data_IF_116749365839
#
_entry.id   IF_116749365839
#
_cell.length_a   1.000
_cell.length_b   1.000
_cell.length_c   1.000
_cell.angle_alpha   90.00
_cell.angle_beta   90.00
_cell.angle_gamma   90.00
#
_symmetry.space_group_name_H-M   'P 1'
#
loop_
_entity.id
_entity.type
_entity.pdbx_description
1 polymer ?
#
# COMPACT_ATOMS: atom_id res chain seq x y z
N UNK A 1 58.40 -0.74 -36.72
CA UNK A 1 58.68 -1.68 -35.18
C UNK A 1 58.32 -0.52 -33.91
N UNK A 2 57.09 -0.72 -34.26
CA UNK A 2 56.19 0.00 -33.51
C UNK A 2 54.90 -0.73 -33.40
N UNK A 3 54.01 -1.30 -32.29
CA UNK A 3 53.02 -1.99 -32.02
C UNK A 3 52.50 -1.19 -30.72
N UNK A 4 51.08 -0.96 -30.90
CA UNK A 4 50.19 -0.08 -30.14
C UNK A 4 49.33 -0.82 -29.45
N UNK A 5 49.66 -1.89 -28.31
CA UNK A 5 48.76 -2.74 -27.76
C UNK A 5 47.61 -1.77 -26.97
N UNK A 6 45.98 -1.80 -27.91
CA UNK A 6 45.06 -1.57 -26.29
C UNK A 6 44.92 -2.13 -25.66
N UNK A 7 44.54 -1.76 -24.23
CA UNK A 7 44.42 -2.97 -23.19
C UNK A 7 42.68 -2.24 -23.24
N UNK A 8 42.10 -3.01 -23.09
CA UNK A 8 40.40 -3.12 -23.09
C UNK A 8 40.16 -3.56 -21.86
N UNK A 9 39.88 -2.26 -20.83
CA UNK A 9 39.35 -2.52 -19.71
C UNK A 9 37.47 -3.03 -19.61
N UNK A 10 36.98 -4.26 -19.12
CA UNK A 10 35.58 -4.60 -19.23
C UNK A 10 35.18 -3.72 -18.04
N UNK A 11 34.10 -3.41 -17.63
CA UNK A 11 33.48 -2.79 -16.12
C UNK A 11 33.23 -4.30 -15.82
N UNK A 12 33.10 -4.61 -14.60
CA UNK A 12 32.92 -5.58 -13.74
C UNK A 12 31.50 -4.99 -13.26
N UNK A 13 30.32 -5.54 -13.92
CA UNK A 13 28.63 -5.30 -13.48
C UNK A 13 29.09 -6.24 -12.12
N UNK A 14 28.60 -5.02 -11.16
CA UNK A 14 28.57 -5.43 -9.19
C UNK A 14 27.13 -5.94 -9.95
N UNK A 15 26.26 -7.18 -10.16
CA UNK A 15 25.37 -7.91 -10.00
C UNK A 15 24.96 -7.29 -8.20
N UNK A 16 24.08 -7.47 -8.15
CA UNK A 16 23.50 -7.10 -6.63
C UNK A 16 22.39 -8.35 -7.03
N UNK A 17 23.10 -9.66 -6.55
CA UNK A 17 22.11 -10.56 -6.19
C UNK A 17 21.64 -10.56 -5.01
N UNK A 18 19.90 -10.09 -5.38
CA UNK A 18 19.25 -10.48 -4.12
C UNK A 18 19.23 -11.84 -3.58
N UNK A 19 19.55 -11.82 -2.16
CA UNK A 19 19.34 -13.08 -1.39
C UNK A 19 18.24 -13.95 -1.36
N UNK A 20 18.75 -15.13 -1.24
CA UNK A 20 17.59 -16.25 -1.76
C UNK A 20 16.66 -16.51 -0.63
N UNK A 21 15.04 -16.38 -1.15
CA UNK A 21 13.94 -16.71 -0.34
C UNK A 21 14.25 -17.86 0.63
N UNK A 22 14.85 -17.69 2.41
CA UNK A 22 14.39 -18.20 3.51
C UNK A 22 15.75 -18.35 4.23
N UNK A 23 16.66 -17.17 3.81
CA UNK A 23 17.40 -17.10 5.23
C UNK A 23 16.81 -15.76 5.75
N UNK A 24 16.57 -16.05 7.16
CA UNK A 24 16.49 -14.44 7.67
C UNK A 24 17.61 -13.59 7.89
N UNK A 25 17.10 -12.46 7.35
CA UNK A 25 17.99 -11.35 7.65
C UNK A 25 18.83 -11.45 8.27
N UNK A 26 20.20 -10.73 8.44
CA UNK A 26 20.92 -10.58 9.77
C UNK A 26 20.64 -9.02 9.53
N UNK A 27 20.05 -8.55 11.05
CA UNK A 27 19.79 -7.24 11.06
C UNK A 27 20.80 -6.04 11.74
N UNK A 28 21.41 -6.99 12.27
CA UNK A 28 22.20 -6.23 13.44
C UNK A 28 23.98 -6.03 12.28
N UNK A 29 24.09 -6.75 11.27
CA UNK A 29 24.86 -6.59 10.23
C UNK A 29 25.35 -4.77 10.24
N UNK A 30 26.83 -4.26 10.11
CA UNK A 30 27.37 -3.18 10.14
C UNK A 30 27.57 -2.30 11.50
N UNK A 31 27.35 -2.66 12.37
CA UNK A 31 26.83 -1.66 13.68
C UNK A 31 27.28 -0.75 13.58
N UNK A 32 29.01 -0.36 13.58
CA UNK A 32 29.66 0.70 13.66
C UNK A 32 29.21 1.84 13.25
N UNK A 33 28.77 2.06 12.18
CA UNK A 33 28.43 2.96 10.37
C UNK A 33 26.81 2.90 11.29
N UNK A 34 25.93 2.69 11.15
CA UNK A 34 24.73 2.71 11.54
C UNK A 34 23.49 2.60 12.72
N UNK A 35 24.86 2.53 13.84
CA UNK A 35 23.99 2.08 15.17
C UNK A 35 23.73 4.20 15.36
N UNK A 36 24.32 4.73 15.34
CA UNK A 36 24.09 6.26 15.25
C UNK A 36 22.32 6.49 14.28
N UNK A 37 22.20 6.27 13.44
CA UNK A 37 20.56 6.43 12.72
C UNK A 37 19.83 5.90 13.46
N UNK A 38 20.48 4.02 13.29
CA UNK A 38 19.46 3.29 14.04
C UNK A 38 18.39 3.76 15.17
N UNK A 39 19.96 4.72 16.49
CA UNK A 39 19.28 4.88 17.50
C UNK A 39 18.11 6.21 17.17
N UNK A 40 18.59 7.13 16.25
CA UNK A 40 17.43 8.23 15.99
C UNK A 40 15.85 7.75 15.43
N UNK A 41 16.16 6.24 14.82
CA UNK A 41 15.17 5.84 14.30
C UNK A 41 13.91 5.31 15.79
N UNK A 42 14.94 4.59 16.48
CA UNK A 42 14.20 3.89 17.79
C UNK A 42 13.53 4.95 18.18
N UNK A 43 14.45 6.72 18.78
CA UNK A 43 13.82 7.75 19.07
C UNK A 43 12.14 7.95 18.73
N UNK A 44 12.22 8.18 17.49
CA UNK A 44 11.38 8.68 16.12
C UNK A 44 10.47 7.96 15.52
N UNK A 45 10.37 6.55 15.73
CA UNK A 45 9.30 6.25 15.00
C UNK A 45 7.79 5.78 15.95
N UNK A 46 7.69 6.28 17.13
CA UNK A 46 6.74 6.54 18.19
C UNK A 46 6.73 7.44 18.81
N UNK A 47 7.31 8.42 18.10
CA UNK A 47 7.12 9.71 19.57
C UNK A 47 7.32 10.94 18.13
N UNK A 48 7.94 10.99 16.99
CA UNK A 48 8.02 12.34 15.97
C UNK A 48 6.56 12.74 15.83
N UNK A 49 6.61 14.01 16.33
CA UNK A 49 5.35 14.82 15.88
C UNK A 49 5.38 15.61 14.47
N UNK A 50 4.30 15.10 13.59
CA UNK A 50 4.06 15.61 12.48
C UNK A 50 2.98 15.58 11.47
N UNK A 51 2.75 16.17 10.34
CA UNK A 51 1.62 16.30 9.96
C UNK A 51 1.60 15.43 8.44
N UNK A 52 1.82 14.41 7.71
CA UNK A 52 2.08 13.50 6.71
C UNK A 52 1.13 14.04 5.62
N UNK A 53 -0.10 13.90 6.29
CA UNK A 53 -1.65 14.09 5.72
C UNK A 53 -2.90 15.28 6.30
N UNK A 54 -2.28 16.32 6.91
CA UNK A 54 -2.32 17.53 7.46
C UNK A 54 -2.81 17.42 8.63
N UNK A 55 -3.74 16.39 9.55
CA UNK A 55 -3.72 16.32 11.00
C UNK A 55 -2.60 15.84 11.41
N UNK A 56 -2.47 15.91 12.93
CA UNK A 56 -1.17 16.09 13.44
C UNK A 56 -1.13 14.49 13.63
N UNK A 57 0.14 13.90 14.18
CA UNK A 57 0.32 12.57 14.03
C UNK A 57 1.31 12.53 15.00
N UNK A 58 1.78 11.13 15.55
CA UNK A 58 2.68 10.72 16.56
C UNK A 58 3.40 9.69 16.35
N UNK A 59 4.86 9.81 15.71
CA UNK A 59 5.38 8.32 15.41
C UNK A 59 5.14 8.26 13.93
N UNK A 60 5.87 7.04 13.39
CA UNK A 60 5.70 7.00 12.00
C UNK A 60 5.32 5.72 11.66
N UNK A 61 5.54 4.62 12.67
CA UNK A 61 4.72 3.37 12.71
C UNK A 61 3.71 2.57 12.20
N UNK A 62 3.16 3.97 11.38
CA UNK A 62 1.64 3.18 10.81
C UNK A 62 1.98 3.01 9.68
N UNK A 63 3.48 3.38 8.95
CA UNK A 63 4.13 3.29 7.71
C UNK A 63 4.97 2.51 7.44
N UNK A 64 5.56 2.11 8.20
CA UNK A 64 6.47 1.07 8.62
C UNK A 64 6.12 0.02 7.66
N UNK A 65 5.11 -0.82 7.55
CA UNK A 65 4.92 -1.68 6.59
C UNK A 65 5.52 -1.69 5.40
N UNK A 66 5.01 -0.39 4.59
CA UNK A 66 5.20 0.09 3.48
C UNK A 66 6.35 0.60 3.19
N UNK A 67 7.23 1.02 3.97
CA UNK A 67 8.69 1.70 4.34
C UNK A 67 9.19 0.31 4.18
N UNK A 68 9.49 -0.69 4.71
CA UNK A 68 10.00 -2.31 4.99
C UNK A 68 10.21 -2.35 3.72
N UNK A 69 8.72 -2.72 3.21
CA UNK A 69 8.70 -3.13 1.46
C UNK A 69 9.22 -2.10 0.87
N UNK A 70 9.40 -0.60 0.72
CA UNK A 70 10.48 -0.10 -0.42
C UNK A 70 11.73 -0.30 -0.22
N UNK A 71 12.25 -0.30 1.15
CA UNK A 71 13.98 -0.45 1.12
C UNK A 71 14.13 -1.90 1.27
N UNK A 72 13.15 -2.53 1.27
CA UNK A 72 13.60 -4.31 1.23
C UNK A 72 13.85 -4.90 2.03
N UNK A 73 13.70 -4.98 3.13
CA UNK A 73 13.94 -4.98 4.46
C UNK A 73 12.95 -5.48 5.53
N UNK A 74 13.15 -6.55 5.91
CA UNK A 74 11.87 -7.02 7.37
C UNK A 74 13.09 -6.42 9.02
N UNK A 75 13.75 -5.73 8.70
CA UNK A 75 14.62 -5.64 9.83
C UNK A 75 13.91 -4.36 10.73
N UNK A 76 14.03 -4.00 11.69
CA UNK A 76 12.85 -2.86 12.74
C UNK A 76 13.70 -1.70 12.54
N UNK A 77 12.92 -0.42 13.11
CA UNK A 77 13.75 0.92 12.78
C UNK A 77 14.82 1.13 13.09
N UNK A 78 14.96 0.25 14.83
CA UNK A 78 16.30 0.25 15.35
C UNK A 78 17.56 -0.23 15.11
N UNK A 79 17.62 -0.89 14.55
CA UNK A 79 18.39 -1.83 13.13
C UNK A 79 19.56 -1.20 12.44
N UNK A 80 20.82 -1.43 12.46
CA UNK A 80 21.73 -0.79 11.62
C UNK A 80 21.35 -1.58 10.38
N UNK A 81 21.00 -2.51 9.93
CA UNK A 81 20.28 -2.84 8.26
C UNK A 81 19.44 -1.74 8.08
N UNK A 82 17.97 -1.57 8.84
CA UNK A 82 17.51 -0.63 8.21
C UNK A 82 17.94 0.91 7.99
N UNK A 83 18.76 1.12 8.96
CA UNK A 83 19.43 2.62 8.70
C UNK A 83 20.16 2.48 7.28
N UNK A 84 20.93 1.68 7.49
CA UNK A 84 21.52 1.95 6.02
C UNK A 84 20.41 1.70 4.76
N UNK A 85 19.45 0.73 4.69
CA UNK A 85 18.82 0.60 3.57
C UNK A 85 18.15 1.57 3.43
N UNK A 86 17.93 2.80 4.45
CA UNK A 86 17.56 4.11 4.23
C UNK A 86 18.33 5.08 3.49
N UNK A 87 19.35 4.95 4.00
CA UNK A 87 20.31 5.72 3.22
C UNK A 87 20.66 5.63 1.67
N UNK A 88 20.33 3.97 1.43
CA UNK A 88 20.84 3.77 0.38
C UNK A 88 19.55 4.09 -1.06
N UNK A 89 18.27 3.88 -0.11
CA UNK A 89 17.36 4.49 -0.58
C UNK A 89 17.08 6.46 -0.62
N UNK A 90 17.31 6.91 0.34
CA UNK A 90 17.92 8.55 0.47
C UNK A 90 18.45 8.53 -0.99
N UNK A 91 19.92 8.42 -0.70
CA UNK A 91 20.87 8.51 -2.11
C UNK A 91 19.99 8.57 -3.16
N UNK A 92 19.59 7.24 -3.72
CA UNK A 92 18.68 6.74 -4.62
C UNK A 92 17.84 7.75 -4.71
N UNK A 93 17.19 8.82 -3.97
CA UNK A 93 16.31 9.86 -4.45
C UNK A 93 16.55 11.00 -4.22
N UNK A 94 17.68 11.23 -4.37
CA UNK A 94 18.50 12.68 -4.12
C UNK A 94 18.42 13.33 -2.95
N UNK A 95 18.24 12.36 -2.05
CA UNK A 95 18.18 13.09 -0.54
C UNK A 95 19.32 12.61 0.49
N UNK A 96 19.36 13.84 0.99
CA UNK A 96 20.60 13.53 2.08
C UNK A 96 20.65 11.65 2.43
N UNK A 97 21.92 11.03 2.69
CA UNK A 97 21.91 9.62 3.31
C UNK A 97 22.42 9.49 4.71
N UNK A 98 21.28 9.88 5.47
CA UNK A 98 21.33 10.17 7.22
C UNK A 98 21.05 8.83 7.42
N UNK A 99 20.32 7.83 6.61
CA UNK A 99 20.06 6.44 7.14
C UNK A 99 19.13 7.04 8.59
N UNK A 100 18.48 7.62 8.74
CA UNK A 100 17.36 8.49 10.00
C UNK A 100 16.04 8.78 9.05
N UNK A 101 14.85 8.24 9.51
CA UNK A 101 13.46 8.64 8.55
C UNK A 101 13.79 10.26 9.78
N UNK A 102 12.90 10.99 8.47
CA UNK A 102 12.40 12.31 8.69
C UNK A 102 11.32 12.48 7.27
N UNK A 103 10.39 13.73 7.93
CA UNK A 103 9.96 14.07 6.75
C UNK A 103 10.16 14.38 5.47
N UNK A 104 11.26 14.97 5.15
CA UNK A 104 11.90 14.79 3.43
C UNK A 104 11.53 13.27 2.73
N UNK A 105 12.28 12.32 3.73
CA UNK A 105 12.15 10.89 3.01
C UNK A 105 10.49 10.52 2.98
N UNK A 106 9.86 10.73 3.93
CA UNK A 106 8.43 10.63 3.74
C UNK A 106 7.88 11.08 2.47
N UNK A 107 8.44 12.28 2.47
CA UNK A 107 7.63 12.54 1.43
C UNK A 107 7.54 11.89 0.06
N UNK A 108 9.54 11.74 0.20
CA UNK A 108 9.30 10.70 -1.29
C UNK A 108 8.90 9.33 -1.76
N UNK A 109 8.71 8.68 -0.44
CA UNK A 109 8.00 7.86 -0.55
C UNK A 109 6.31 7.87 -0.41
N UNK A 110 5.77 8.65 0.04
CA UNK A 110 4.58 9.07 -0.08
C UNK A 110 4.07 8.98 -1.91
N UNK A 111 5.54 10.17 -2.22
CA UNK A 111 4.98 10.53 -3.97
C UNK A 111 5.06 9.19 -4.95
N UNK A 112 6.27 8.10 -4.27
CA UNK A 112 6.11 6.44 -5.39
C UNK A 112 5.42 5.77 -4.79
N UNK A 113 4.54 6.05 -4.12
CA UNK A 113 3.18 5.46 -3.17
C UNK A 113 1.81 5.85 -4.28
N UNK A 114 2.02 7.28 -4.24
CA UNK A 114 0.90 8.14 -5.26
C UNK A 114 0.99 7.87 -6.43
N UNK A 115 2.47 7.78 -6.71
CA UNK A 115 2.20 7.59 -8.57
C UNK A 115 1.96 6.15 -8.74
N UNK A 116 1.96 5.29 -8.01
CA UNK A 116 1.08 3.82 -8.57
C UNK A 116 0.18 3.81 -8.39
N UNK A 117 -0.47 4.92 -8.19
CA UNK A 117 -2.15 5.22 -7.74
C UNK A 117 -3.10 5.90 -9.61
N UNK A 118 -3.07 5.01 -10.34
CA UNK A 118 -4.21 5.13 -11.59
C UNK A 118 -4.82 6.54 -11.51
N UNK A 119 -5.56 6.41 -10.98
CA UNK A 119 -6.52 7.91 -10.29
C UNK A 119 -6.15 9.17 -10.07
N UNK A 120 -4.87 8.74 -9.58
CA UNK A 120 -4.13 10.11 -8.80
C UNK A 120 -3.20 10.56 -9.98
N UNK A 121 -2.49 9.70 -10.71
CA UNK A 121 -2.10 9.89 -12.04
C UNK A 121 -3.19 10.51 -13.02
N UNK A 122 -3.45 10.15 -13.51
CA UNK A 122 -4.89 10.68 -14.06
C UNK A 122 -5.20 12.21 -13.60
N UNK A 123 -5.22 12.49 -11.93
CA UNK A 123 -5.81 14.12 -11.83
C UNK A 123 -4.45 14.73 -11.79
N UNK A 124 -3.48 14.41 -11.67
CA UNK A 124 -2.30 15.00 -11.56
C UNK A 124 -1.81 15.16 -13.02
N UNK A 125 -2.10 14.61 -14.39
CA UNK A 125 -2.54 15.02 -15.93
C UNK A 125 -3.46 15.57 -16.34
N UNK A 126 -4.56 16.40 -15.43
CA UNK A 126 -6.33 17.27 -15.42
C UNK A 126 -6.51 16.24 -16.54
N UNK A 127 -6.56 14.81 -16.53
CA UNK A 127 -7.56 13.68 -17.46
C UNK A 127 -8.52 13.70 -16.35
N UNK A 128 -9.85 13.34 -17.81
CA UNK A 128 -11.03 12.66 -17.36
C UNK A 128 -10.86 11.72 -16.15
N UNK A 129 -12.19 11.79 -15.81
CA UNK A 129 -12.30 10.70 -14.33
C UNK A 129 -12.88 9.80 -15.28
N UNK A 130 -12.03 8.05 -15.48
CA UNK A 130 -12.66 7.18 -16.35
C UNK A 130 -14.21 7.18 -16.11
N UNK A 131 -14.77 6.35 -16.94
CA UNK A 131 -16.22 6.51 -17.51
C UNK A 131 -16.54 4.90 -16.34
N UNK A 132 -17.79 4.45 -16.01
CA UNK A 132 -18.26 3.46 -14.98
C UNK A 132 -18.30 2.35 -15.97
N UNK A 133 -17.62 1.28 -15.73
CA UNK A 133 -17.90 0.14 -16.35
C UNK A 133 -19.18 -0.36 -16.89
N UNK A 134 -19.83 -0.92 -18.08
CA UNK A 134 -20.90 -1.31 -18.72
C UNK A 134 -21.53 -2.33 -17.65
N UNK A 135 -22.53 -2.70 -16.94
CA UNK A 135 -23.01 -3.75 -15.91
C UNK A 135 -22.41 -4.94 -16.05
N UNK A 136 -22.26 -5.36 -17.40
CA UNK A 136 -21.89 -6.81 -17.42
C UNK A 136 -21.02 -7.17 -17.31
N UNK A 137 -20.04 -6.06 -16.98
CA UNK A 137 -18.79 -6.26 -16.47
C UNK A 137 -18.06 -6.35 -14.71
N UNK A 138 -19.83 -6.15 -14.38
CA UNK A 138 -19.68 -6.06 -12.55
C UNK A 138 -19.92 -7.41 -12.36
N UNK A 139 -19.60 -8.04 -10.90
CA UNK A 139 -19.79 -9.28 -10.76
C UNK A 139 -20.09 -9.10 -9.11
N UNK A 140 -21.45 -9.59 -9.01
CA UNK A 140 -21.74 -10.13 -7.43
C UNK A 140 -20.62 -10.79 -6.37
N UNK A 141 -20.32 -9.91 -5.28
CA UNK A 141 -20.11 -10.88 -4.16
C UNK A 141 -21.22 -11.78 -3.87
N UNK A 142 -20.24 -12.66 -3.26
CA UNK A 142 -21.32 -13.80 -2.32
C UNK A 142 -21.08 -13.20 -0.95
N UNK A 143 -22.30 -14.43 -0.23
CA UNK A 143 -22.12 -13.86 1.23
C UNK A 143 -20.82 -13.78 2.14
N UNK A 144 -19.99 -15.03 1.58
CA UNK A 144 -19.10 -14.98 2.43
C UNK A 144 -17.90 -13.84 1.99
N UNK A 145 -17.93 -12.66 1.09
CA UNK A 145 -16.98 -12.27 0.85
C UNK A 145 -17.61 -10.81 1.03
N UNK A 146 -18.51 -10.71 1.92
CA UNK A 146 -19.25 -9.54 2.18
C UNK A 146 -18.89 -8.99 3.34
N UNK A 147 -18.55 -7.59 4.09
CA UNK A 147 -18.25 -7.50 5.39
C UNK A 147 -19.39 -6.40 5.69
N UNK A 148 -20.18 -7.37 6.91
CA UNK A 148 -21.23 -6.78 6.97
C UNK A 148 -22.87 -6.75 6.53
N UNK A 149 -23.74 -6.76 7.22
CA UNK A 149 -25.27 -7.43 6.12
C UNK A 149 -25.99 -6.60 4.91
N UNK A 150 -24.77 -5.79 4.20
CA UNK A 150 -24.93 -4.83 3.16
C UNK A 150 -24.63 -5.91 1.95
N UNK A 151 -25.87 -7.06 1.94
CA UNK A 151 -25.21 -7.85 0.48
C UNK A 151 -25.85 -7.10 -0.27
N UNK A 152 -25.07 -7.59 -2.03
CA UNK A 152 -25.07 -6.88 -3.20
C UNK A 152 -24.32 -5.48 -3.53
N UNK A 153 -22.93 -5.78 -2.89
CA UNK A 153 -21.52 -5.53 -3.10
C UNK A 153 -21.37 -5.46 -4.75
N UNK A 154 -21.04 -5.25 -5.83
CA UNK A 154 -20.30 -4.90 -6.77
C UNK A 154 -18.36 -4.79 -6.55
N UNK A 155 -18.04 -5.53 -7.58
CA UNK A 155 -16.61 -5.47 -8.26
C UNK A 155 -16.62 -5.48 -9.95
N UNK A 156 -15.67 -4.98 -10.43
CA UNK A 156 -15.64 -5.49 -11.89
C UNK A 156 -14.87 -6.92 -11.38
N UNK A 157 -15.24 -7.37 -12.83
CA UNK A 157 -15.27 -9.03 -12.52
C UNK A 157 -13.70 -9.70 -12.53
N UNK A 158 -12.82 -8.97 -13.08
CA UNK A 158 -11.47 -8.95 -12.91
C UNK A 158 -10.46 -8.85 -11.95
N UNK A 159 -10.82 -7.88 -11.59
CA UNK A 159 -11.19 -7.53 -9.75
C UNK A 159 -11.18 -8.10 -8.88
N UNK A 160 -12.60 -8.96 -8.80
CA UNK A 160 -12.92 -9.76 -8.10
C UNK A 160 -12.42 -11.52 -8.30
N UNK A 161 -11.91 -12.19 -9.66
CA UNK A 161 -11.11 -12.58 -9.54
C UNK A 161 -9.30 -12.68 -9.37
N UNK A 162 -8.80 -11.53 -9.00
CA UNK A 162 -7.83 -10.71 -8.38
C UNK A 162 -7.90 -11.09 -6.89
N UNK A 163 -8.86 -10.12 -6.70
CA UNK A 163 -9.29 -10.23 -5.28
C UNK A 163 -9.17 -12.04 -4.62
N UNK A 164 -10.41 -12.78 -5.34
CA UNK A 164 -10.36 -14.30 -4.90
C UNK A 164 -8.93 -15.07 -4.91
N UNK A 165 -8.32 -14.56 -5.72
CA UNK A 165 -6.53 -15.29 -5.64
C UNK A 165 -5.55 -14.63 -4.53
N UNK A 166 -6.13 -13.20 -4.19
CA UNK A 166 -5.24 -12.88 -3.21
C UNK A 166 -5.77 -13.38 -1.48
N UNK A 167 -6.82 -13.32 -1.64
CA UNK A 167 -7.74 -13.98 -0.21
C UNK A 167 -7.57 -15.35 0.16
N UNK A 168 -7.36 -16.19 -1.21
CA UNK A 168 -7.09 -17.40 -1.14
C UNK A 168 -5.39 -17.86 -0.84
N UNK A 169 -4.56 -16.88 -1.22
CA UNK A 169 -3.68 -17.32 -1.01
C UNK A 169 -3.16 -16.62 0.89
N UNK A 170 -3.79 -15.77 1.20
CA UNK A 170 -3.50 -15.01 2.30
C UNK A 170 -4.17 -16.11 3.43
N UNK A 171 -5.19 -16.51 2.88
CA UNK A 171 -5.76 -18.11 4.47
C UNK A 171 -4.87 -18.70 3.84
N UNK A 172 -4.09 -19.52 2.56
CA UNK A 172 -3.24 -20.28 2.94
C UNK A 172 -1.70 -19.81 4.14
N UNK A 173 -1.22 -18.87 3.60
CA UNK A 173 0.06 -18.24 4.13
C UNK A 173 -0.45 -17.73 5.47
N UNK A 174 -1.26 -17.06 6.06
CA UNK A 174 -1.22 -15.93 7.29
C UNK A 174 -2.64 -16.96 8.35
N UNK A 175 -1.81 -17.60 9.35
CA UNK A 175 -2.89 -18.29 10.70
C UNK A 175 -4.30 -17.63 10.70
N UNK A 176 -3.40 -16.19 10.97
CA UNK A 176 -4.96 -15.28 11.93
C UNK A 176 -6.10 -14.97 10.52
N UNK A 177 -5.75 -15.02 9.32
CA UNK A 177 -6.39 -14.86 8.26
C UNK A 177 -7.33 -16.37 8.05
N UNK A 178 -6.75 -17.32 8.11
CA UNK A 178 -7.35 -18.63 8.10
C UNK A 178 -8.21 -19.21 8.84
N UNK A 179 -8.04 -18.42 10.36
CA UNK A 179 -9.01 -18.77 11.74
C UNK A 179 -10.15 -17.51 11.39
N UNK A 180 -9.90 -16.59 10.88
CA UNK A 180 -11.20 -15.26 11.29
C UNK A 180 -11.42 -15.22 9.58
N UNK A 181 -12.74 -15.82 9.26
CA UNK A 181 -13.71 -15.64 8.27
C UNK A 181 -14.26 -13.79 7.73
N UNK A 182 -14.22 -12.92 8.81
CA UNK A 182 -14.28 -11.58 8.46
C UNK A 182 -13.28 -11.44 7.89
N UNK A 183 -11.82 -11.52 8.13
CA UNK A 183 -10.36 -10.78 7.88
C UNK A 183 -10.74 -10.91 6.04
N UNK A 184 -10.19 -10.27 5.42
CA UNK A 184 -10.24 -9.74 4.08
C UNK A 184 -12.09 -9.89 3.37
N UNK A 185 -12.85 -10.08 4.16
CA UNK A 185 -14.26 -9.64 3.42
C UNK A 185 -14.24 -8.16 3.13
N UNK A 186 -15.20 -7.62 2.14
CA UNK A 186 -15.34 -6.53 1.86
C UNK A 186 -16.18 -5.64 2.13
N UNK A 187 -16.22 -4.48 2.48
CA UNK A 187 -17.28 -3.41 3.47
C UNK A 187 -17.31 -2.38 2.11
N UNK A 188 -16.45 -2.57 1.14
CA UNK A 188 -17.00 -1.34 0.07
C UNK A 188 -16.35 -1.79 -0.94
N UNK A 189 -16.90 -1.79 -2.26
CA UNK A 189 -16.82 -2.03 -3.61
C UNK A 189 -16.61 -1.02 -4.46
N UNK A 190 -17.57 -1.29 -5.99
CA UNK A 190 -18.46 -0.17 -6.88
C UNK A 190 -19.22 0.31 -6.44
N UNK A 191 -19.07 1.69 -6.39
CA UNK A 191 -19.90 2.91 -5.85
C UNK A 191 -20.62 3.33 -7.11
N UNK A 192 -22.11 3.14 -8.25
CA UNK A 192 -22.23 3.40 -8.92
C UNK A 192 -22.61 4.58 -9.15
N UNK A 193 -22.28 6.06 -9.77
CA UNK A 193 -22.39 7.18 -9.91
C UNK A 193 -23.86 7.93 -9.67
N UNK A 194 -24.91 7.24 -11.02
CA UNK A 194 -26.02 7.79 -10.86
C UNK A 194 -26.71 7.07 -9.89
N UNK A 195 -26.83 6.30 -9.47
CA UNK A 195 -27.20 5.77 -7.95
C UNK A 195 -26.91 6.44 -6.73
N UNK A 196 -25.74 6.77 -7.00
CA UNK A 196 -25.31 7.89 -5.97
C UNK A 196 -25.74 9.34 -5.65
N UNK A 197 -26.46 9.66 -7.18
CA UNK A 197 -26.54 11.31 -7.37
C UNK A 197 -27.93 10.89 -7.19
N UNK A 198 -29.12 9.74 -7.40
CA UNK A 198 -30.27 9.82 -7.24
C UNK A 198 -30.70 9.90 -5.58
N UNK A 199 -29.96 8.65 -5.08
CA UNK A 199 -29.55 8.79 -3.31
C UNK A 199 -29.54 10.07 -2.94
N UNK A 200 -28.98 10.81 -3.46
CA UNK A 200 -28.51 12.38 -2.52
C UNK A 200 -29.76 13.24 -2.96
N UNK A 201 -30.27 13.36 -3.80
CA UNK A 201 -31.07 13.93 -4.42
C UNK A 201 -32.46 13.77 -3.96
N UNK A 202 -32.52 12.22 -3.19
CA UNK A 202 -33.89 11.81 -2.59
C UNK A 202 -33.78 12.21 -0.84
N UNK A 203 -32.51 11.91 -0.53
CA UNK A 203 -32.20 12.09 0.71
C UNK A 203 -31.40 13.53 1.23
N UNK A 204 -30.94 14.40 0.53
CA UNK A 204 -30.34 14.93 0.97
C UNK A 204 -29.11 14.83 1.25
N UNK A 205 -28.36 13.23 1.63
CA UNK A 205 -27.19 12.90 2.17
C UNK A 205 -26.41 13.10 0.93
N UNK A 206 -25.22 13.94 0.39
CA UNK A 206 -24.85 13.80 -0.91
C UNK A 206 -23.13 13.10 -0.31
N UNK A 207 -23.14 12.57 0.93
CA UNK A 207 -21.50 12.07 0.89
C UNK A 207 -20.80 10.98 0.18
N UNK A 208 -22.06 9.68 -0.49
CA UNK A 208 -21.88 9.26 -1.39
C UNK A 208 -21.64 9.60 -2.71
N UNK A 209 -21.61 10.35 -2.80
CA UNK A 209 -21.85 11.40 -4.17
C UNK A 209 -20.52 11.92 -4.32
N UNK A 210 -20.30 12.58 -3.26
CA UNK A 210 -18.79 12.98 -3.11
C UNK A 210 -17.75 12.34 -3.12
N UNK A 211 -17.68 10.84 -2.58
CA UNK A 211 -16.74 10.13 -2.29
C UNK A 211 -16.73 8.78 -4.05
N UNK A 212 -17.95 8.99 -4.92
CA UNK A 212 -17.90 8.47 -6.22
C UNK A 212 -17.49 9.65 -7.16
N UNK A 213 -16.76 10.76 -7.14
CA UNK A 213 -16.76 12.03 -8.25
C UNK A 213 -15.78 11.05 -9.08
N UNK A 214 -14.83 10.81 -8.88
CA UNK A 214 -13.46 10.37 -9.18
C UNK A 214 -12.51 10.01 -8.36
N UNK A 215 -12.88 8.50 -7.72
CA UNK A 215 -12.69 7.69 -7.38
C UNK A 215 -12.50 6.17 -7.82
N UNK A 216 -11.55 5.19 -8.00
CA UNK A 216 -11.29 3.81 -7.79
C UNK A 216 -12.46 3.42 -7.72
N UNK A 217 -13.42 3.41 -6.98
CA UNK A 217 -15.04 2.82 -6.62
C UNK A 217 -15.81 2.75 -7.62
N UNK A 218 -15.62 3.75 -8.11
CA UNK A 218 -16.23 4.30 -9.42
C UNK A 218 -16.29 3.09 -10.65
N UNK A 219 -15.36 2.36 -10.89
CA UNK A 219 -14.76 1.58 -11.41
C UNK A 219 -15.10 0.68 -11.34
N UNK A 220 -15.12 -0.04 -10.11
CA UNK A 220 -15.10 -1.31 -9.87
C UNK A 220 -13.74 -1.75 -9.43
N UNK A 221 -13.02 -0.59 -9.11
CA UNK A 221 -11.15 -1.06 -9.37
C UNK A 221 -10.46 -1.18 -8.08
N UNK A 222 -11.42 -0.68 -6.76
CA UNK A 222 -11.29 -0.48 -5.52
C UNK A 222 -11.93 -1.31 -4.70
N UNK A 223 -10.99 -1.78 -3.70
CA UNK A 223 -11.84 -2.33 -2.27
C UNK A 223 -11.49 -2.37 -1.39
N UNK A 224 -12.33 -1.69 -0.29
CA UNK A 224 -12.21 -1.49 1.03
C UNK A 224 -12.09 -3.17 2.18
N UNK A 225 -11.33 -3.44 2.48
CA UNK A 225 -10.59 -4.88 2.83
C UNK A 225 -10.98 -4.60 4.58
N UNK A 226 -11.44 -5.71 5.29
CA UNK A 226 -11.45 -5.53 6.28
C UNK A 226 -10.02 -6.45 6.94
N UNK A 227 -8.98 -5.52 7.18
CA UNK A 227 -8.02 -6.00 7.69
C UNK A 227 -7.85 -5.88 9.46
N UNK A 228 -9.22 -5.44 10.01
CA UNK A 228 -9.22 -5.90 11.51
C UNK A 228 -9.57 -4.86 11.83
N UNK A 229 -10.09 -4.32 12.67
CA UNK A 229 -10.90 -2.97 13.71
C UNK A 229 -10.35 -2.77 15.26
N UNK A 230 -10.33 -1.41 15.53
CA UNK A 230 -9.73 -0.96 17.29
C UNK A 230 -11.34 -0.97 17.98
N UNK A 231 -11.82 -1.70 18.72
CA UNK A 231 -12.76 -1.87 19.36
C UNK A 231 -13.12 -0.35 19.23
N UNK A 232 -14.89 -0.41 19.20
CA UNK A 232 -15.95 0.42 19.39
C UNK A 232 -15.06 2.07 18.48
N UNK A 233 -14.48 1.98 17.81
CA UNK A 233 -14.19 2.54 16.00
C UNK A 233 -14.87 1.65 14.57
N UNK A 234 -14.89 2.14 13.97
CA UNK A 234 -15.55 1.45 12.64
C UNK A 234 -14.49 1.22 11.63
N UNK A 235 -15.10 0.27 10.67
CA UNK A 235 -14.06 -0.02 9.79
C UNK A 235 -13.23 0.64 9.07
N UNK A 236 -13.94 1.88 9.30
CA UNK A 236 -12.91 2.72 8.17
C UNK A 236 -12.62 3.76 8.88
N UNK A 237 -12.54 4.07 10.18
CA UNK A 237 -12.11 5.00 10.96
C UNK A 237 -10.41 5.07 10.81
N UNK A 238 -10.60 6.64 10.13
CA UNK A 238 -9.08 7.07 10.16
C UNK A 238 -8.15 7.72 10.77
N UNK A 239 -8.88 7.83 12.38
CA UNK A 239 -7.96 7.73 13.35
C UNK A 239 -6.34 7.53 13.46
N UNK A 240 -5.33 8.44 13.79
CA UNK A 240 -4.15 7.34 14.33
C UNK A 240 -3.80 6.56 14.99
N UNK A 241 -4.98 6.23 15.62
CA UNK A 241 -5.17 4.50 16.60
C UNK A 241 -5.41 3.76 15.88
N UNK A 242 -6.55 4.05 15.12
CA UNK A 242 -7.21 2.85 14.43
C UNK A 242 -6.34 2.48 13.03
N UNK A 243 -5.83 3.41 12.38
CA UNK A 243 -4.55 3.28 11.15
C UNK A 243 -3.47 2.35 12.14
N UNK A 244 -2.91 2.98 13.29
CA UNK A 244 -1.79 2.22 13.75
C UNK A 244 -2.52 0.61 14.20
N UNK A 245 -3.68 0.58 14.27
CA UNK A 245 -4.15 -0.92 14.88
C UNK A 245 -3.96 -1.71 13.68
N UNK A 246 -4.86 -1.31 12.52
CA UNK A 246 -4.71 -2.11 11.44
C UNK A 246 -3.15 -2.12 11.01
N UNK A 247 -2.44 -1.37 10.84
CA UNK A 247 -0.77 -1.58 10.40
C UNK A 247 -0.07 -2.29 10.67
N UNK A 248 -0.42 -2.43 12.48
CA UNK A 248 0.25 -3.92 13.17
C UNK A 248 -0.51 -5.14 12.81
N UNK A 249 -1.79 -5.13 12.11
CA UNK A 249 -2.18 -6.49 11.91
C UNK A 249 -1.14 -7.45 11.01
N UNK A 250 -1.38 -8.97 11.32
CA UNK A 250 -0.60 -9.90 10.36
C UNK A 250 -0.90 -10.18 9.24
N UNK A 251 -2.35 -9.80 8.85
CA UNK A 251 -2.76 -9.50 8.15
C UNK A 251 -2.83 -8.20 6.55
N UNK A 252 -2.57 -6.98 7.78
CA UNK A 252 -2.35 -5.49 6.37
C UNK A 252 -0.73 -6.17 6.40
N UNK A 253 0.33 -6.18 7.30
CA UNK A 253 1.52 -6.66 6.78
C UNK A 253 2.01 -7.70 5.84
N UNK A 254 1.21 -8.25 5.96
CA UNK A 254 1.07 -9.58 4.45
C UNK A 254 0.22 -8.59 3.13
N UNK A 255 -0.48 -8.26 3.26
CA UNK A 255 -1.23 -7.19 2.29
C UNK A 255 -0.27 -6.74 1.32
N UNK A 256 0.29 -5.62 2.53
CA UNK A 256 1.46 -5.00 1.66
C UNK A 256 2.83 -5.98 1.38
N UNK A 257 3.17 -6.55 1.63
CA UNK A 257 3.95 -7.49 1.09
C UNK A 257 3.74 -8.28 -0.05
N UNK A 258 2.65 -8.75 -0.46
CA UNK A 258 1.59 -10.00 -1.29
C UNK A 258 1.00 -9.28 -2.29
N UNK A 259 0.17 -8.42 -1.78
CA UNK A 259 -0.76 -8.05 -2.54
C UNK A 259 -0.21 -7.10 -4.25
N UNK A 260 0.80 -6.89 -4.58
CA UNK A 260 0.92 -6.71 -5.63
C UNK A 260 1.04 -7.75 -6.71
N UNK A 261 0.87 -9.03 -6.63
CA UNK A 261 1.47 -10.03 -7.05
C UNK A 261 -0.42 -9.97 -7.73
N UNK A 262 -1.15 -10.07 -6.70
CA UNK A 262 -2.33 -10.01 -7.90
C UNK A 262 -2.77 -8.39 -8.10
N UNK A 263 -2.18 -7.57 -8.49
CA UNK A 263 -2.23 -6.64 -9.17
C UNK A 263 -3.41 -5.24 -8.22
N UNK A 264 -2.24 -5.76 -6.70
CA UNK A 264 -3.34 -5.01 -5.95
C UNK A 264 -2.07 -3.93 -5.59
N UNK A 265 -2.41 -2.05 -5.05
CA UNK A 265 -1.42 -1.13 -4.54
C UNK A 265 -2.44 -0.39 -3.75
N UNK A 266 -1.46 -0.25 -2.19
CA UNK A 266 -2.32 0.33 -1.22
C UNK A 266 -2.74 1.98 -1.07
N UNK A 267 -3.70 2.48 -0.82
CA UNK A 267 -3.67 3.80 -0.52
C UNK A 267 -3.26 4.11 0.97
N UNK A 268 -2.11 4.61 0.92
CA UNK A 268 -0.95 4.98 2.61
C UNK A 268 -1.62 5.30 3.33
N UNK A 269 -3.19 6.17 3.47
CA UNK A 269 -3.43 6.81 4.43
C UNK A 269 -4.73 5.77 5.00
N UNK A 270 -5.17 4.96 4.19
CA UNK A 270 -6.51 4.00 4.66
C UNK A 270 -5.82 2.82 4.33
N UNK A 271 -5.71 2.04 5.52
CA UNK A 271 -5.09 0.66 5.53
C UNK A 271 -5.91 -0.77 4.74
N UNK A 272 -7.27 -0.54 5.46
CA UNK A 272 -8.32 -0.66 4.10
C UNK A 272 -8.22 -0.91 3.07
N UNK A 273 -8.17 0.18 2.07
CA UNK A 273 -8.26 0.46 0.92
C UNK A 273 -7.15 0.19 -0.47
N UNK A 274 -7.77 -0.26 -0.97
CA UNK A 274 -6.58 -1.05 -2.21
C UNK A 274 -7.06 -1.07 -3.63
N UNK A 275 -6.45 -0.48 -4.55
CA UNK A 275 -6.44 -0.31 -6.00
C UNK A 275 -6.27 -1.38 -6.96
N UNK A 276 -6.95 -1.81 -7.50
CA UNK A 276 -6.26 -3.23 -8.95
C UNK A 276 -5.54 -2.32 -10.05
N UNK A 277 -4.62 -2.70 -10.28
CA UNK A 277 -4.07 -1.48 -11.34
C UNK A 277 -3.43 -2.64 -12.46
N UNK A 278 -3.88 -3.53 -12.31
CA UNK A 278 -3.50 -5.00 -13.36
C UNK A 278 -2.06 -5.38 -12.40
N UNK A 279 -1.41 -7.15 -12.96
CA UNK A 279 -0.57 -7.60 -12.95
C UNK A 279 0.26 -6.93 -13.98
N UNK A 280 0.38 -6.16 -14.96
CA UNK A 280 1.10 -5.96 -15.93
C UNK A 280 1.19 -4.54 -15.68
N UNK A 281 0.70 -3.98 -14.45
CA UNK A 281 1.11 -1.82 -14.37
C UNK A 281 0.29 -1.16 -15.65
N UNK A 282 -0.89 -2.12 -16.37
CA UNK A 282 -1.51 -0.94 -17.38
C UNK A 282 -3.28 -1.01 -16.24
N UNK A 283 -3.49 0.30 -16.37
CA UNK A 283 -5.15 0.10 -16.33
C UNK A 283 -5.72 -0.40 -17.32
N UNK A 284 -6.27 -1.61 -16.87
CA UNK A 284 -7.18 -2.16 -17.96
C UNK A 284 -8.38 -1.52 -18.09
N UNK A 285 -8.29 -0.29 -18.53
CA UNK A 285 -9.70 0.19 -19.23
C UNK A 285 -10.41 -0.48 -20.20
N UNK A 286 -11.45 -0.27 -20.16
CA UNK A 286 -12.33 -1.34 -21.32
C UNK A 286 -11.37 -1.14 -22.85
#
# INVERSE_FOLDING_TARGET
>A
MTVFGLCAATPVEAQHRAPPRGQAEACDADPIEWAGPALANSLSWQRMEWAPFGPTEYGWETYLPLIQRELGTDCAPNSPVFARRLAEFQIGHGLPPTGWFDAATFQTFRGLWQERRPFIMARVRDEPCPDPPPLYQLGYLVESEEHADRLTRLLRRDVLDAYRRLVQAARAEVPEVAHDPELLQIFSGFRDPEADAARCAAAGNCDGLRRAVCSPHRTGTAVDLYVGQLADLGVDNTSPASRLHMARSPTYRWLVKNAGRFGFTPYVYEPWHWEWVSPTGGYAGP
#
